data_IF_185480161150
#
_entry.id   IF_185480161150
#
_cell.length_a   1.000
_cell.length_b   1.000
_cell.length_c   1.000
_cell.angle_alpha   90.00
_cell.angle_beta   90.00
_cell.angle_gamma   90.00
#
_symmetry.space_group_name_H-M   'P 1'
#
loop_
_entity.id
_entity.type
_entity.pdbx_description
1 polymer ?
#
# COMPACT_ATOMS: atom_id res chain seq x y z
N UNK A 1 -11.13 -16.07 11.55
CA UNK A 1 -10.43 -14.93 11.11
C UNK A 1 -11.21 -14.07 9.77
N UNK A 2 -11.15 -12.98 10.25
CA UNK A 2 -11.14 -12.19 8.87
C UNK A 2 -10.55 -12.06 7.68
N UNK A 3 -10.78 -12.11 6.61
CA UNK A 3 -10.09 -12.27 5.29
C UNK A 3 -10.13 -10.99 5.29
N UNK A 4 -8.58 -10.24 5.41
CA UNK A 4 -8.14 -9.14 5.44
C UNK A 4 -7.58 -9.38 3.91
N UNK A 5 -7.39 -7.56 3.44
CA UNK A 5 -6.59 -7.34 2.31
C UNK A 5 -6.04 -6.20 2.01
N UNK A 6 -4.43 -5.77 1.93
CA UNK A 6 -3.85 -5.12 2.47
C UNK A 6 -3.73 -4.05 1.36
N UNK A 7 -3.63 -2.71 1.12
CA UNK A 7 -3.75 -1.96 0.17
C UNK A 7 -1.91 -1.10 0.34
N UNK A 8 -1.12 -1.79 -0.55
CA UNK A 8 -0.24 -1.03 -0.61
C UNK A 8 -0.05 0.53 -0.61
N UNK A 9 0.03 1.81 -0.08
CA UNK A 9 -0.17 3.21 -0.46
C UNK A 9 1.16 3.20 -2.13
N UNK A 10 2.19 2.44 -2.25
CA UNK A 10 2.89 2.66 -3.22
C UNK A 10 3.91 4.00 -3.48
N UNK A 11 4.32 4.67 -4.11
CA UNK A 11 5.08 5.64 -4.52
C UNK A 11 3.88 6.97 -4.19
N UNK A 12 5.13 7.80 -2.95
CA UNK A 12 4.69 8.69 -2.32
C UNK A 12 4.50 10.18 -3.18
N UNK A 13 4.78 10.22 -4.17
CA UNK A 13 5.21 11.35 -4.91
C UNK A 13 4.40 11.28 -6.79
N UNK A 14 3.44 10.82 -6.53
CA UNK A 14 2.47 10.50 -7.03
C UNK A 14 0.91 10.01 -6.75
N UNK A 15 -0.10 10.29 -8.24
CA UNK A 15 -1.17 10.08 -7.83
C UNK A 15 -1.98 8.77 -6.81
N UNK A 16 -1.09 8.41 -6.51
CA UNK A 16 -1.76 6.94 -5.67
C UNK A 16 -2.67 6.85 -4.81
N UNK A 17 -2.17 8.72 -3.91
CA UNK A 17 -3.23 8.75 -3.00
C UNK A 17 -5.07 9.01 -3.00
N UNK A 18 -5.07 9.56 -4.52
CA UNK A 18 -5.92 10.36 -5.16
C UNK A 18 -6.51 8.60 -5.55
N UNK A 19 -5.93 8.03 -6.36
CA UNK A 19 -6.73 6.71 -6.79
C UNK A 19 -7.24 5.82 -5.52
N UNK A 20 -6.11 5.33 -4.36
CA UNK A 20 -6.94 5.27 -3.31
C UNK A 20 -8.27 5.49 -3.18
N UNK A 21 -8.28 6.90 -2.83
CA UNK A 21 -9.70 7.44 -2.36
C UNK A 21 -10.17 7.46 -3.23
N UNK A 22 -9.86 7.79 -4.51
CA UNK A 22 -11.36 7.49 -4.91
C UNK A 22 -12.16 6.22 -5.47
N UNK A 23 -11.17 4.72 -5.69
CA UNK A 23 -11.66 3.69 -5.46
C UNK A 23 -12.22 3.46 -3.76
N UNK A 24 -12.11 4.29 -2.85
CA UNK A 24 -12.77 3.74 -1.27
C UNK A 24 -13.77 4.29 -1.40
N UNK A 25 -13.89 5.63 -2.42
CA UNK A 25 -15.91 5.99 -1.92
C UNK A 25 -16.29 4.83 -3.46
N UNK A 26 -16.16 4.12 -4.08
CA UNK A 26 -16.52 3.38 -5.16
C UNK A 26 -17.10 1.82 -4.60
N UNK A 27 -15.91 1.57 -3.45
CA UNK A 27 -16.06 0.08 -2.91
C UNK A 27 -16.96 -0.10 -1.95
N UNK A 28 -18.22 -1.02 -2.44
CA UNK A 28 -19.74 -1.56 -1.30
C UNK A 28 -19.20 -2.25 -0.06
N UNK A 29 -18.30 -2.68 -0.75
CA UNK A 29 -17.87 -3.91 1.23
C UNK A 29 -16.09 -3.27 1.49
N UNK A 30 -15.83 -2.58 2.60
CA UNK A 30 -15.12 -1.90 3.19
C UNK A 30 -14.63 -2.78 4.13
N UNK A 31 -15.39 -3.71 4.80
CA UNK A 31 -14.89 -4.70 6.01
C UNK A 31 -13.49 -5.18 5.85
N UNK A 32 -13.05 -5.65 5.03
CA UNK A 32 -11.66 -6.28 5.09
C UNK A 32 -10.46 -5.71 4.27
N UNK A 33 -10.95 -4.19 4.36
CA UNK A 33 -9.64 -3.28 3.71
C UNK A 33 -9.03 -2.65 4.43
N UNK A 34 -7.52 -2.05 4.38
CA UNK A 34 -7.05 -1.35 5.30
C UNK A 34 -5.50 -0.73 4.53
N UNK A 35 -5.32 -0.06 4.47
CA UNK A 35 -4.27 0.62 3.89
C UNK A 35 -2.51 0.37 4.80
N UNK A 36 -1.61 0.18 3.96
CA UNK A 36 0.13 0.02 4.66
C UNK A 36 0.61 1.35 3.95
N UNK A 37 1.12 2.21 4.87
CA UNK A 37 1.00 3.71 4.32
C UNK A 37 1.71 4.86 5.63
N UNK A 38 2.14 5.97 5.55
CA UNK A 38 2.12 6.95 6.20
C UNK A 38 0.83 7.72 6.20
N UNK A 39 0.30 7.48 7.33
CA UNK A 39 -1.22 7.89 7.65
C UNK A 39 -0.93 9.18 7.52
N UNK A 40 0.30 10.53 8.23
CA UNK A 40 -0.22 11.63 8.26
C UNK A 40 -0.02 12.13 6.52
N UNK A 41 1.15 11.48 5.92
CA UNK A 41 1.37 11.62 4.46
C UNK A 41 -0.64 11.08 3.68
N UNK A 42 -0.87 10.31 3.58
CA UNK A 42 -2.20 9.72 3.00
C UNK A 42 -3.10 11.20 2.62
N UNK A 43 -3.26 11.47 4.82
CA UNK A 43 -4.27 12.34 4.81
C UNK A 43 -3.98 13.80 4.31
N UNK A 44 -2.72 14.48 4.36
CA UNK A 44 -2.33 15.68 3.72
C UNK A 44 -2.61 15.62 2.21
N UNK A 45 -2.55 14.52 1.88
CA UNK A 45 -2.40 14.16 0.28
C UNK A 45 -4.08 14.53 -0.22
N UNK A 46 -4.61 13.48 0.23
CA UNK A 46 -6.17 13.16 0.18
C UNK A 46 -6.68 15.08 0.79
N UNK A 47 -6.39 15.50 1.28
CA UNK A 47 -7.44 17.23 2.02
C UNK A 47 -6.95 17.71 1.08
N UNK A 48 -5.10 18.11 0.89
CA UNK A 48 -4.88 19.23 -0.64
C UNK A 48 -5.87 19.01 -2.25
N UNK A 49 -6.01 17.64 -2.44
CA UNK A 49 -6.71 17.25 -3.85
C UNK A 49 -8.19 18.10 -3.75
N UNK A 50 -8.80 17.97 -2.52
CA UNK A 50 -10.48 18.49 -2.12
C UNK A 50 -11.48 17.25 -1.88
N UNK A 51 -10.61 15.82 -1.54
CA UNK A 51 -11.49 14.83 -1.10
C UNK A 51 -11.76 14.29 0.11
N UNK A 52 -12.71 14.84 0.75
CA UNK A 52 -13.81 14.27 2.07
C UNK A 52 -13.48 12.77 2.47
N UNK A 53 -12.59 12.60 3.15
CA UNK A 53 -13.04 10.90 3.19
C UNK A 53 -12.19 10.72 5.21
N UNK A 54 -13.22 10.30 5.63
CA UNK A 54 -12.70 10.00 6.79
C UNK A 54 -11.33 8.95 7.36
N UNK A 55 -10.31 9.13 7.50
CA UNK A 55 -9.13 8.52 7.99
C UNK A 55 -8.59 7.86 9.29
N UNK A 56 -7.71 6.57 9.53
CA UNK A 56 -8.05 6.18 10.89
C UNK A 56 -6.65 5.89 11.11
N UNK A 57 -5.80 6.93 11.54
CA UNK A 57 -4.73 5.87 12.24
C UNK A 57 -4.52 4.26 13.03
N UNK A 58 -4.10 3.00 12.79
CA UNK A 58 -3.58 2.00 13.18
C UNK A 58 -2.18 1.81 13.31
N UNK A 59 -1.45 1.21 14.72
CA UNK A 59 -0.72 0.69 14.89
C UNK A 59 -0.41 -0.70 14.81
N UNK A 60 -1.82 -0.96 14.49
CA UNK A 60 -2.00 -2.82 14.76
C UNK A 60 -3.25 -3.38 13.93
N UNK A 61 -3.27 -4.50 13.25
CA UNK A 61 -4.58 -4.46 12.23
C UNK A 61 -5.91 -4.87 13.53
N UNK A 62 -5.88 -5.40 14.65
CA UNK A 62 -6.43 -5.51 15.64
C UNK A 62 -7.53 -4.17 16.12
N UNK A 63 -6.59 -2.91 15.63
CA UNK A 63 -7.29 -1.53 16.14
C UNK A 63 -8.26 -1.11 14.64
N UNK A 64 -8.74 -2.14 13.80
CA UNK A 64 -9.55 -2.03 12.87
C UNK A 64 -11.27 -1.75 13.33
N UNK A 65 -11.30 -0.91 13.83
CA UNK A 65 -12.82 -0.90 14.46
C UNK A 65 -13.85 0.01 13.56
N UNK A 66 -12.99 0.86 13.10
CA UNK A 66 -14.71 1.44 12.40
C UNK A 66 -14.48 0.96 10.42
N UNK A 67 -15.37 0.45 10.24
CA UNK A 67 -15.38 -0.28 8.78
C UNK A 67 -15.63 0.99 7.83
N UNK A 68 -16.01 2.21 8.31
CA UNK A 68 -16.59 2.97 7.29
C UNK A 68 -14.77 4.10 7.26
N UNK A 69 -14.22 4.00 8.02
CA UNK A 69 -12.85 5.09 7.82
C UNK A 69 -11.71 4.17 7.03
N UNK A 70 -11.07 5.04 6.29
CA UNK A 70 -9.93 4.16 5.70
C UNK A 70 -8.86 4.02 6.87
N UNK A 71 -9.00 2.57 7.07
CA UNK A 71 -7.87 2.38 7.97
C UNK A 71 -6.14 2.53 8.02
N UNK A 72 -5.31 3.10 8.08
CA UNK A 72 -3.90 3.46 7.53
C UNK A 72 -3.32 2.72 8.35
N UNK A 73 -2.12 1.37 8.34
CA UNK A 73 -1.70 0.70 9.58
C UNK A 73 0.02 1.86 8.83
N UNK A 74 -0.03 2.16 10.02
CA UNK A 74 1.12 3.46 9.77
C UNK A 74 2.83 2.80 9.53
N UNK A 75 3.11 3.35 8.52
CA UNK A 75 4.28 3.44 8.36
C UNK A 75 5.41 4.84 8.37
N UNK A 76 6.12 4.80 9.62
CA UNK A 76 6.99 6.32 9.48
C UNK A 76 7.62 6.32 8.33
N UNK A 77 7.10 8.04 7.86
CA UNK A 77 8.02 8.76 7.11
C UNK A 77 8.47 10.42 7.10
N UNK A 78 9.65 10.65 7.17
CA UNK A 78 9.64 12.34 7.25
C UNK A 78 9.53 12.57 6.15
N UNK A 79 8.80 13.93 5.94
CA UNK A 79 8.28 14.61 4.74
C UNK A 79 8.27 15.77 4.86
N UNK A 80 8.45 17.17 4.27
CA UNK A 80 8.35 18.08 4.28
C UNK A 80 7.11 18.97 3.32
N UNK A 81 7.54 17.87 2.71
CA UNK A 81 6.60 18.57 1.42
C UNK A 81 5.48 17.54 1.21
N UNK A 82 4.35 17.26 0.96
CA UNK A 82 3.45 15.83 0.86
C UNK A 82 3.51 15.36 -0.88
N UNK A 83 4.27 16.20 -1.88
CA UNK A 83 4.62 15.51 -3.18
C UNK A 83 5.60 15.46 -3.39
N UNK A 84 6.65 16.33 -2.77
CA UNK A 84 8.23 16.27 -3.37
C UNK A 84 8.81 15.61 -2.39
N UNK A 85 9.04 14.11 -2.16
CA UNK A 85 9.74 13.77 -0.89
C UNK A 85 11.25 13.30 -1.77
N UNK A 86 12.09 12.96 -1.36
CA UNK A 86 13.48 13.20 -1.88
C UNK A 86 13.28 11.06 -2.22
N UNK A 87 14.46 11.20 -3.15
CA UNK A 87 14.51 9.68 -3.87
C UNK A 87 14.77 8.33 -2.95
N UNK A 88 15.84 8.70 -1.85
CA UNK A 88 16.14 7.86 -0.93
C UNK A 88 15.12 7.62 0.12
N UNK A 89 14.30 8.62 0.46
CA UNK A 89 13.11 8.70 1.44
C UNK A 89 12.28 8.23 0.92
N UNK A 90 11.84 8.33 -0.15
CA UNK A 90 10.66 7.62 -1.11
C UNK A 90 10.78 5.61 -0.95
N UNK A 91 12.32 6.00 -2.10
CA UNK A 91 12.55 4.24 -1.71
C UNK A 91 12.89 2.78 -0.36
N UNK A 92 13.18 3.99 0.81
CA UNK A 92 13.18 3.40 1.71
C UNK A 92 11.55 2.81 2.30
N UNK A 93 10.78 4.18 1.91
CA UNK A 93 9.59 4.27 2.23
C UNK A 93 8.82 3.18 2.03
N UNK A 94 8.77 3.00 0.54
CA UNK A 94 8.35 1.88 -0.43
C UNK A 94 8.44 0.60 0.20
N UNK A 95 9.74 0.27 0.41
CA UNK A 95 9.85 -0.67 0.10
C UNK A 95 9.75 -1.75 1.83
N UNK A 96 9.86 -0.47 3.01
CA UNK A 96 9.24 -0.53 4.04
C UNK A 96 7.61 -1.30 4.31
N UNK A 97 6.93 -1.02 3.02
CA UNK A 97 5.35 -0.76 3.20
C UNK A 97 5.24 -2.03 2.40
N UNK A 98 6.24 -2.57 0.95
CA UNK A 98 6.15 -3.85 0.13
C UNK A 98 6.09 -4.73 1.09
N UNK A 99 7.36 -4.67 2.30
CA UNK A 99 7.43 -5.74 3.05
C UNK A 99 6.82 -6.35 4.11
N UNK A 100 6.19 -5.29 5.24
CA UNK A 100 5.14 -5.26 5.38
C UNK A 100 4.19 -6.01 5.19
N UNK A 101 3.31 -6.13 3.96
CA UNK A 101 2.68 -6.59 3.31
C UNK A 101 3.27 -8.20 3.29
N UNK A 102 4.37 -8.32 2.47
CA UNK A 102 4.66 -9.39 2.32
C UNK A 102 4.80 -10.19 3.70
N UNK A 103 5.62 -9.63 4.55
CA UNK A 103 5.55 -10.34 5.68
C UNK A 103 4.34 -11.09 6.56
N UNK A 104 3.06 -10.08 6.41
CA UNK A 104 1.82 -10.17 7.08
C UNK A 104 0.88 -11.48 5.80
N UNK A 105 1.62 -11.29 4.97
CA UNK A 105 0.82 -12.38 3.78
C UNK A 105 1.64 -13.38 4.39
N UNK A 106 2.93 -13.85 4.52
CA UNK A 106 3.51 -15.05 4.72
C UNK A 106 3.02 -15.74 5.98
N UNK A 107 2.74 -15.01 6.84
CA UNK A 107 2.49 -15.02 8.46
C UNK A 107 0.95 -15.34 8.62
N UNK A 108 -0.04 -15.42 7.38
CA UNK A 108 -1.28 -15.59 6.91
C UNK A 108 -1.68 -15.14 7.31
N UNK A 109 -1.38 -13.72 8.04
CA UNK A 109 -2.15 -12.50 8.97
C UNK A 109 -3.74 -11.56 7.86
N UNK A 110 -3.06 -11.63 6.62
CA UNK A 110 -3.88 -10.92 5.36
C UNK A 110 -3.83 -12.67 4.76
N UNK A 111 -5.12 -12.15 3.62
CA UNK A 111 -5.16 -12.95 2.37
C UNK A 111 -4.22 -12.99 1.30
N UNK A 112 -3.79 -11.25 1.30
CA UNK A 112 -2.91 -10.98 0.21
C UNK A 112 -3.20 -9.57 0.34
N UNK A 113 -2.32 -9.07 -0.94
CA UNK A 113 -2.29 -7.38 -0.59
C UNK A 113 -2.13 -6.92 -2.05
N UNK A 114 -2.62 -5.80 -2.43
CA UNK A 114 -2.98 -5.08 -3.81
C UNK A 114 -1.61 -3.65 -3.62
N UNK A 115 -0.72 -3.51 -4.65
CA UNK A 115 -0.02 -2.72 -4.18
C UNK A 115 0.06 -1.69 -5.42
N UNK A 116 -0.17 -0.43 -4.86
CA UNK A 116 -0.62 0.56 -5.75
C UNK A 116 0.58 1.03 -6.51
N UNK A 117 0.51 1.69 -7.91
CA UNK A 117 1.89 1.83 -8.66
C UNK A 117 2.75 2.25 -7.82
N UNK A 118 4.00 1.82 -8.31
CA UNK A 118 5.43 2.06 -7.55
C UNK A 118 6.76 2.01 -8.94
N UNK A 119 7.59 3.35 -8.97
CA UNK A 119 8.48 3.42 -10.27
C UNK A 119 9.79 2.19 -9.92
N UNK A 120 9.65 1.50 -10.41
CA UNK A 120 10.78 0.08 -10.54
C UNK A 120 11.93 0.81 -10.71
N UNK A 121 12.73 1.87 -10.70
CA UNK A 121 13.70 2.75 -10.45
C UNK A 121 14.38 2.61 -8.93
N UNK A 122 13.46 2.34 -7.79
CA UNK A 122 13.19 2.26 -6.34
C UNK A 122 13.85 0.65 -6.24
N UNK A 123 14.33 -0.23 -7.67
CA UNK A 123 14.98 -1.40 -6.95
C UNK A 123 16.38 -1.51 -7.75
N UNK A 124 16.84 -0.38 -8.19
CA UNK A 124 18.15 0.29 -8.89
C UNK A 124 18.48 -0.78 -9.70
N UNK A 125 17.58 -1.06 -10.71
CA UNK A 125 17.87 -2.17 -11.64
C UNK A 125 18.26 -3.63 -11.28
N UNK A 126 18.00 -4.10 -10.38
CA UNK A 126 18.48 -5.45 -9.43
C UNK A 126 16.81 -6.23 -9.71
N UNK A 127 15.33 -5.65 -9.69
CA UNK A 127 14.58 -5.86 -10.08
C UNK A 127 13.88 -5.36 -10.85
N UNK A 128 13.24 -6.06 -12.08
CA UNK A 128 12.23 -5.57 -12.87
C UNK A 128 10.72 -4.70 -12.30
N UNK A 129 10.67 -5.33 -10.88
CA UNK A 129 9.18 -4.92 -10.76
C UNK A 129 9.39 -5.27 -9.21
N UNK A 130 7.59 -5.20 -8.57
CA UNK A 130 7.68 -5.55 -7.59
C UNK A 130 7.30 -7.62 -7.28
N UNK A 131 7.03 -7.60 -8.40
CA UNK A 131 6.50 -9.78 -8.92
C UNK A 131 7.65 -9.81 -8.55
N UNK A 132 9.25 -9.55 -9.23
CA UNK A 132 10.53 -10.22 -8.69
C UNK A 132 11.19 -9.94 -7.92
N UNK A 133 10.95 -8.98 -7.15
CA UNK A 133 11.35 -8.63 -6.07
C UNK A 133 10.77 -9.30 -4.77
N UNK A 134 9.40 -9.78 -5.08
CA UNK A 134 9.04 -11.03 -3.62
C UNK A 134 9.22 -12.33 -4.58
N UNK A 135 9.19 -12.48 -4.92
CA UNK A 135 9.96 -13.96 -6.07
C UNK A 135 11.37 -14.38 -5.08
N UNK A 136 12.15 -13.06 -5.47
CA UNK A 136 13.50 -13.39 -4.79
C UNK A 136 13.30 -13.26 -3.18
N UNK A 137 12.59 -12.92 -2.76
CA UNK A 137 12.49 -12.68 -1.26
C UNK A 137 11.58 -14.09 -0.66
N UNK A 138 11.22 -14.27 -1.33
CA UNK A 138 10.65 -16.13 -1.19
C UNK A 138 11.19 -17.14 -2.05
N UNK A 139 12.82 -17.00 -2.03
CA UNK A 139 13.36 -17.96 -2.95
C UNK A 139 12.95 -18.71 -4.14
N UNK A 140 11.82 -18.26 -4.83
CA UNK A 140 11.10 -18.52 -5.82
C UNK A 140 11.59 -18.39 -7.28
N UNK A 141 12.69 -17.47 -7.28
CA UNK A 141 13.61 -16.54 -8.48
C UNK A 141 12.65 -17.93 -10.00
N UNK A 142 12.51 -17.21 -11.01
CA UNK A 142 11.83 -17.72 -12.22
C UNK A 142 10.96 -18.56 -12.27
N UNK A 143 10.01 -19.03 -11.01
CA UNK A 143 8.94 -19.79 -10.62
C UNK A 143 7.96 -18.34 -10.66
N UNK A 144 8.01 -17.38 -10.54
CA UNK A 144 6.75 -16.65 -10.17
C UNK A 144 5.91 -16.49 -11.42
N UNK A 145 4.71 -16.72 -11.21
CA UNK A 145 3.56 -16.63 -12.38
C UNK A 145 2.57 -15.31 -12.64
N UNK A 146 2.79 -14.79 -13.53
CA UNK A 146 1.33 -13.41 -13.82
C UNK A 146 0.31 -14.02 -14.11
N UNK A 147 -1.14 -13.84 -13.69
CA UNK A 147 -2.32 -14.07 -13.90
C UNK A 147 -2.92 -13.01 -14.26
N UNK A 148 -3.63 -13.34 -15.52
CA UNK A 148 -4.70 -12.38 -16.24
C UNK A 148 -5.97 -13.17 -16.20
N UNK A 149 -6.88 -12.38 -15.15
CA UNK A 149 -8.56 -12.66 -14.51
C UNK A 149 -9.36 -11.71 -16.08
N UNK A 150 -9.78 -12.23 -16.55
CA UNK A 150 -11.07 -11.36 -17.66
C UNK A 150 -12.52 -11.80 -17.26
N UNK A 151 -13.02 -11.28 -17.13
CA UNK A 151 -14.79 -11.17 -16.54
C UNK A 151 -15.52 -11.05 -17.77
N UNK A 152 -15.91 -11.91 -18.79
CA UNK A 152 -16.88 -11.31 -19.85
C UNK A 152 -18.45 -11.15 -19.10
#
# INVERSE_FOLDING_TARGET
MKKLIAIVAGEPNSINSEIIAKSWKQIKNKNNLFIIGNYLLIKKQINQIGLKIKISKINSINEIINKNNLNVLNIPLKFKSTFNINKIDTKNYVIKCINMAHIMACKKIIKGFVNAPVNKNIFNGKFLGVTEYLANKNNVKEKEVMMLYNRK
#
